data_IF_607353382080
#
_entry.id   IF_607353382080
#
_cell.length_a   1.000
_cell.length_b   1.000
_cell.length_c   1.000
_cell.angle_alpha   90.00
_cell.angle_beta   90.00
_cell.angle_gamma   90.00
#
_symmetry.space_group_name_H-M   'P 1'
#
loop_
_entity.id
_entity.type
_entity.pdbx_description
1 polymer ?
#
# COMPACT_ATOMS: atom_id res chain seq x y z
N UNK A 1 31.65 21.15 -2.80
CA UNK A 1 30.55 20.54 -2.14
C UNK A 1 29.47 20.94 -1.73
N UNK A 2 28.52 20.95 -3.04
CA UNK A 2 26.62 21.13 -1.94
C UNK A 2 26.26 20.10 -1.14
N UNK A 3 26.64 20.48 0.38
CA UNK A 3 26.24 19.73 1.39
C UNK A 3 24.96 19.62 1.73
N UNK A 4 23.79 18.70 1.52
CA UNK A 4 22.36 18.81 1.10
C UNK A 4 22.26 19.10 3.02
N UNK A 5 20.75 20.22 2.95
CA UNK A 5 20.64 21.24 4.15
C UNK A 5 20.19 19.87 5.27
N UNK A 6 20.49 20.35 6.14
CA UNK A 6 20.71 19.24 7.56
C UNK A 6 18.64 18.83 7.73
N UNK A 7 17.56 19.81 7.36
CA UNK A 7 16.04 19.50 6.97
C UNK A 7 16.44 18.33 5.89
N UNK A 8 16.87 18.20 5.02
CA UNK A 8 16.90 17.21 3.72
C UNK A 8 17.18 15.84 4.69
N UNK A 9 17.67 16.03 5.27
CA UNK A 9 18.60 14.75 5.98
C UNK A 9 17.45 14.20 7.53
N UNK A 10 16.70 14.78 7.82
CA UNK A 10 15.66 14.62 8.40
C UNK A 10 15.24 13.45 8.37
N UNK A 11 15.16 12.20 9.17
CA UNK A 11 14.44 11.07 9.01
C UNK A 11 13.14 11.16 8.38
N UNK A 12 12.58 10.14 7.78
CA UNK A 12 10.93 10.41 7.29
C UNK A 12 10.32 8.99 8.20
N UNK A 13 11.07 8.60 9.40
CA UNK A 13 10.18 7.89 10.38
C UNK A 13 11.35 7.19 11.10
N UNK A 14 11.02 6.30 12.25
CA UNK A 14 12.21 5.11 12.31
C UNK A 14 12.18 3.65 12.22
N UNK A 15 13.36 2.72 12.22
CA UNK A 15 12.75 1.49 11.96
C UNK A 15 12.09 0.88 13.41
N UNK A 16 11.16 0.16 12.85
CA UNK A 16 10.37 -0.29 13.87
C UNK A 16 8.69 0.09 13.79
N UNK A 17 8.86 1.21 13.01
CA UNK A 17 7.48 1.70 13.32
C UNK A 17 6.42 1.27 12.42
N UNK A 18 5.14 1.30 12.96
CA UNK A 18 3.97 0.49 11.88
C UNK A 18 3.39 1.69 11.55
N UNK A 19 2.73 1.31 10.86
CA UNK A 19 1.44 1.77 9.69
C UNK A 19 0.86 1.45 9.37
N UNK A 20 -0.69 1.61 9.80
CA UNK A 20 -1.92 0.71 9.45
C UNK A 20 -2.72 1.58 9.37
N UNK A 21 -4.32 0.82 9.22
CA UNK A 21 -5.53 1.37 8.63
C UNK A 21 -5.97 0.18 8.53
N UNK A 22 -7.84 0.34 9.19
CA UNK A 22 -8.78 -0.72 8.81
C UNK A 22 -9.26 -0.27 7.46
N UNK A 23 -10.05 -1.03 6.62
CA UNK A 23 -10.87 -0.63 5.54
C UNK A 23 -11.65 -1.49 5.09
N UNK A 24 -12.60 -1.37 3.89
CA UNK A 24 -13.76 -1.97 3.48
C UNK A 24 -14.36 -1.76 2.40
N UNK A 25 -14.21 -2.54 1.11
CA UNK A 25 -14.63 -2.64 0.15
C UNK A 25 -16.09 -2.67 -0.02
N UNK A 26 -17.22 -1.80 -0.56
CA UNK A 26 -18.39 -2.32 -1.19
C UNK A 26 -18.08 -2.86 -2.64
N UNK A 27 -19.45 -3.51 -2.88
CA UNK A 27 -19.30 -4.25 -4.42
C UNK A 27 -18.94 -2.97 -5.33
N UNK A 28 -19.90 -2.30 -5.29
CA UNK A 28 -19.28 -0.76 -5.87
C UNK A 28 -17.62 -0.20 -5.94
N UNK A 29 -16.97 -0.54 -4.79
CA UNK A 29 -15.76 -0.15 -4.92
C UNK A 29 -14.32 -1.27 -5.86
N UNK A 30 -15.06 -2.40 -5.48
CA UNK A 30 -14.71 -4.00 -6.48
C UNK A 30 -14.90 -3.46 -7.46
N UNK A 31 -16.10 -3.34 -8.31
CA UNK A 31 -16.22 -3.43 -9.74
C UNK A 31 -16.23 -2.27 -10.21
N UNK A 32 -15.97 -1.05 -9.46
CA UNK A 32 -15.18 0.20 -9.88
C UNK A 32 -14.00 0.32 -10.22
N UNK A 33 -13.20 -0.13 -9.30
CA UNK A 33 -11.15 -0.32 -9.48
C UNK A 33 -11.39 -1.14 -10.68
N UNK A 34 -11.84 -2.49 -10.96
CA UNK A 34 -11.52 -3.81 -12.16
C UNK A 34 -12.23 -2.97 -13.26
N UNK A 35 -13.51 -2.50 -13.54
CA UNK A 35 -13.52 -1.44 -14.52
C UNK A 35 -12.49 -0.07 -14.40
N UNK A 36 -11.85 0.51 -13.45
CA UNK A 36 -10.84 1.38 -14.31
C UNK A 36 -9.56 0.69 -14.39
N UNK A 37 -9.37 -0.50 -14.08
CA UNK A 37 -8.29 -1.36 -14.78
C UNK A 37 -8.24 -2.30 -15.93
N UNK A 38 -9.62 -2.03 -16.66
CA UNK A 38 -10.26 -2.81 -17.23
C UNK A 38 -9.60 -4.51 -17.44
N UNK A 39 -10.33 -4.59 -15.93
CA UNK A 39 -9.94 -5.99 -15.04
C UNK A 39 -11.81 -6.81 -15.90
N UNK A 40 -11.49 -7.68 -16.32
CA UNK A 40 -13.11 -8.13 -16.91
C UNK A 40 -13.42 -9.35 -16.03
N UNK A 41 -12.38 -10.26 -15.20
CA UNK A 41 -12.63 -11.13 -14.33
C UNK A 41 -13.76 -11.34 -13.64
N UNK A 42 -14.58 -12.13 -13.68
CA UNK A 42 -15.95 -12.39 -13.06
C UNK A 42 -15.83 -12.43 -11.78
N UNK A 43 -14.66 -13.17 -11.25
CA UNK A 43 -14.83 -12.28 -9.65
C UNK A 43 -14.50 -11.20 -9.04
N UNK A 44 -14.81 -10.17 -9.87
CA UNK A 44 -15.24 -8.54 -9.48
C UNK A 44 -16.63 -8.17 -9.97
N UNK A 45 -17.65 -8.70 -10.26
CA UNK A 45 -18.28 -8.88 -10.97
C UNK A 45 -19.61 -9.18 -9.98
N UNK A 46 -20.67 -8.36 -9.43
CA UNK A 46 -21.86 -8.75 -8.68
C UNK A 46 -22.74 -9.68 -9.11
N UNK A 47 -22.79 -8.78 -10.64
CA UNK A 47 -24.15 -10.34 -11.10
C UNK A 47 -23.14 -11.76 -11.54
N UNK A 48 -22.10 -12.23 -11.01
CA UNK A 48 -21.28 -13.12 -11.08
C UNK A 48 -21.08 -13.80 -10.14
N UNK A 49 -21.47 -12.90 -9.15
CA UNK A 49 -20.68 -13.58 -7.53
C UNK A 49 -21.85 -14.93 -6.90
N UNK A 50 -22.52 -15.13 -7.31
CA UNK A 50 -23.44 -16.67 -7.13
C UNK A 50 -22.82 -17.52 -8.19
N UNK A 51 -22.24 -17.41 -9.07
CA UNK A 51 -21.46 -18.62 -9.88
C UNK A 51 -20.50 -18.46 -9.17
N UNK A 52 -19.73 -17.94 -8.64
CA UNK A 52 -18.16 -18.19 -8.11
C UNK A 52 -18.01 -19.35 -7.30
N UNK A 53 -17.27 -19.62 -6.93
CA UNK A 53 -16.76 -20.21 -6.05
C UNK A 53 -16.59 -19.83 -4.52
N UNK A 54 -16.76 -18.60 -4.91
CA UNK A 54 -16.59 -17.59 -3.23
C UNK A 54 -17.93 -17.34 -2.99
N UNK A 55 -19.32 -17.21 -3.67
CA UNK A 55 -20.22 -16.69 -3.44
C UNK A 55 -20.55 -15.44 -2.95
N UNK A 56 -19.43 -14.78 -3.44
CA UNK A 56 -19.67 -12.76 -2.67
C UNK A 56 -18.25 -12.53 -4.28
N UNK A 57 -18.81 -11.31 -4.02
CA UNK A 57 -17.52 -10.25 -4.89
C UNK A 57 -16.23 -10.52 -4.26
N UNK A 58 -15.20 -10.60 -4.89
CA UNK A 58 -14.00 -10.39 -3.92
C UNK A 58 -13.69 -9.50 -4.90
N UNK A 59 -12.33 -9.09 -4.46
CA UNK A 59 -11.56 -7.36 -4.95
C UNK A 59 -10.19 -8.12 -5.75
N UNK A 60 -9.95 -7.84 -6.57
CA UNK A 60 -8.90 -7.91 -7.17
C UNK A 60 -7.87 -7.93 -6.32
N UNK A 61 -6.77 -8.56 -6.49
CA UNK A 61 -5.57 -7.97 -5.73
C UNK A 61 -4.31 -6.86 -5.97
N UNK A 62 -4.78 -6.36 -7.58
CA UNK A 62 -4.34 -5.11 -7.58
C UNK A 62 -5.05 -4.37 -7.10
N UNK A 63 -6.32 -4.13 -6.39
CA UNK A 63 -6.99 -3.26 -5.57
C UNK A 63 -6.33 -3.16 -4.15
N UNK A 64 -6.44 -4.35 -3.73
CA UNK A 64 -6.17 -4.62 -2.76
C UNK A 64 -3.90 -4.18 -2.22
N UNK A 65 -3.67 -4.07 -3.28
CA UNK A 65 -1.83 -3.75 -2.97
C UNK A 65 -1.77 -2.31 -3.21
N UNK A 66 -2.99 -1.47 -4.17
CA UNK A 66 -2.75 -0.42 -4.05
C UNK A 66 -3.24 0.79 -3.08
N UNK A 67 -4.10 -0.41 -2.16
CA UNK A 67 -4.74 0.03 -0.58
C UNK A 67 -3.79 0.32 -0.05
N UNK A 68 -2.80 -0.69 0.14
CA UNK A 68 -1.78 -0.82 0.86
C UNK A 68 -0.55 -0.36 0.74
N UNK A 69 -0.38 -0.06 -0.40
CA UNK A 69 1.11 0.96 -0.89
C UNK A 69 0.65 2.24 -0.66
N UNK A 70 -0.51 2.93 -0.87
CA UNK A 70 -1.73 3.97 -1.16
C UNK A 70 -1.44 4.59 0.53
N UNK A 71 -1.61 3.53 1.56
CA UNK A 71 -1.26 4.11 3.04
C UNK A 71 0.09 4.37 3.42
N UNK A 72 1.11 3.94 2.74
CA UNK A 72 2.66 3.94 2.63
C UNK A 72 3.11 5.24 2.40
N UNK A 73 2.82 5.79 1.18
CA UNK A 73 2.74 6.90 -0.03
C UNK A 73 2.41 7.79 0.71
N UNK A 74 0.74 7.85 1.45
CA UNK A 74 -0.04 9.04 2.05
C UNK A 74 0.67 9.36 3.38
N UNK A 75 1.48 8.13 4.03
CA UNK A 75 2.32 8.20 5.57
C UNK A 75 3.57 9.27 5.65
N UNK A 76 3.80 8.86 4.24
CA UNK A 76 5.53 9.34 4.14
C UNK A 76 5.41 11.25 3.05
N UNK A 77 4.23 11.22 2.70
CA UNK A 77 3.87 12.40 1.92
C UNK A 77 3.54 13.76 2.62
N UNK A 78 2.92 13.41 4.03
CA UNK A 78 2.69 14.26 5.00
C UNK A 78 1.88 15.21 4.47
N UNK A 79 0.81 15.50 4.10
CA UNK A 79 0.80 17.13 3.49
C UNK A 79 0.55 18.15 4.24
N UNK A 80 0.13 18.15 5.06
CA UNK A 80 -0.01 18.78 6.65
C UNK A 80 1.41 19.27 7.35
N UNK A 81 2.59 18.88 6.81
CA UNK A 81 3.81 18.89 7.71
C UNK A 81 4.58 19.51 6.33
N UNK A 82 5.36 20.46 7.39
CA UNK A 82 6.12 21.44 6.45
C UNK A 82 7.90 21.10 6.56
N UNK A 83 8.79 20.65 6.10
CA UNK A 83 8.03 20.74 4.04
C UNK A 83 7.23 19.19 4.08
N UNK A 84 6.63 19.25 2.92
CA UNK A 84 6.14 18.30 2.40
C UNK A 84 7.24 17.52 1.55
N UNK A 85 6.87 15.97 1.27
CA UNK A 85 7.56 15.06 1.34
C UNK A 85 7.22 14.63 -0.77
N UNK A 86 7.67 14.37 -1.08
CA UNK A 86 8.01 13.58 -2.86
C UNK A 86 7.70 12.03 -2.26
N UNK A 87 7.20 11.21 -2.53
CA UNK A 87 7.26 9.49 -2.03
C UNK A 87 7.05 9.56 -4.09
N UNK A 88 8.11 8.63 -3.89
CA UNK A 88 8.31 7.31 -5.31
C UNK A 88 8.62 6.12 -5.15
N UNK A 89 7.69 5.25 -5.78
CA UNK A 89 7.88 3.93 -5.87
C UNK A 89 9.11 2.97 -6.27
N UNK A 90 9.95 2.39 -5.61
CA UNK A 90 11.22 2.02 -6.23
C UNK A 90 10.79 0.68 -6.78
N UNK A 91 10.60 -0.09 -5.44
CA UNK A 91 10.39 -1.37 -5.86
C UNK A 91 9.33 -2.37 -5.38
N UNK A 92 8.58 -3.00 -5.54
CA UNK A 92 7.50 -3.84 -4.50
C UNK A 92 7.24 -5.28 -4.82
N UNK A 93 6.96 -6.04 -3.87
CA UNK A 93 6.64 -7.43 -3.80
C UNK A 93 5.11 -7.43 -3.59
N UNK A 94 4.01 -8.26 -4.21
CA UNK A 94 3.16 -8.84 -3.32
C UNK A 94 2.69 -10.24 -3.55
N UNK A 95 2.65 -10.71 -2.94
CA UNK A 95 2.48 -12.23 -2.70
C UNK A 95 0.43 -12.80 -1.91
N UNK A 96 0.04 -12.86 -3.36
CA UNK A 96 -1.29 -13.15 -2.81
C UNK A 96 -1.96 -14.32 -2.30
N UNK A 97 -2.26 -14.36 -1.17
CA UNK A 97 -2.50 -15.85 -0.62
C UNK A 97 -4.09 -16.07 -0.10
N UNK A 98 -5.08 -14.93 -0.15
CA UNK A 98 -6.35 -15.73 0.18
C UNK A 98 -7.16 -14.43 -0.21
N UNK A 99 -8.49 -14.43 -0.61
CA UNK A 99 -9.07 -13.49 -1.12
C UNK A 99 -9.61 -12.63 -0.13
N UNK A 100 -10.60 -11.37 -0.35
CA UNK A 100 -10.97 -10.52 0.28
C UNK A 100 -11.89 -10.15 -0.18
N UNK A 101 -13.30 -10.21 0.85
CA UNK A 101 -14.69 -10.24 0.14
C UNK A 101 -15.23 -8.88 0.38
N UNK A 102 -16.33 -8.21 -0.54
CA UNK A 102 -16.85 -7.33 -0.42
C UNK A 102 -17.88 -7.56 1.37
N UNK A 103 -17.54 -6.06 1.59
CA UNK A 103 -18.08 -5.48 3.21
C UNK A 103 -17.55 -7.13 4.45
N UNK A 104 -16.19 -7.23 4.11
CA UNK A 104 -15.42 -7.25 5.75
C UNK A 104 -14.31 -5.94 5.47
N UNK A 105 -14.53 -6.49 7.35
CA UNK A 105 -12.66 -5.53 7.65
C UNK A 105 -11.47 -5.72 6.87
N UNK A 106 -10.53 -5.41 6.36
CA UNK A 106 -9.63 -5.58 6.33
C UNK A 106 -8.63 -4.85 6.76
N UNK A 107 -7.45 -5.53 7.51
CA UNK A 107 -6.11 -4.19 8.15
C UNK A 107 -5.27 -4.60 7.12
N UNK A 108 -5.30 -3.29 6.98
CA UNK A 108 -3.14 -2.95 6.08
C UNK A 108 -2.47 -2.56 7.01
N UNK A 109 -1.52 -2.79 6.93
CA UNK A 109 -0.02 -3.00 7.75
C UNK A 109 1.44 -2.96 6.93
N UNK A 110 2.12 -1.85 7.78
CA UNK A 110 3.36 -1.94 7.10
C UNK A 110 4.30 -1.64 8.28
N UNK A 111 5.77 -2.01 8.20
CA UNK A 111 6.44 -1.79 9.36
C UNK A 111 7.44 -1.49 8.87
N UNK A 112 8.48 -0.87 9.20
CA UNK A 112 9.69 0.47 8.44
C UNK A 112 11.03 -0.73 8.78
N UNK A 113 11.33 -1.09 7.73
CA UNK A 113 12.27 -1.98 8.50
C UNK A 113 14.15 -1.85 8.15
N UNK A 114 13.96 -0.83 7.21
CA UNK A 114 15.26 -0.22 7.02
C UNK A 114 14.95 1.71 6.59
N UNK A 115 15.62 2.52 6.93
CA UNK A 115 15.81 3.73 6.66
C UNK A 115 17.49 4.14 5.69
N UNK A 116 17.63 4.24 4.69
CA UNK A 116 19.20 4.83 4.30
C UNK A 116 18.96 6.18 3.43
N UNK A 117 19.79 7.29 3.59
CA UNK A 117 20.08 8.15 2.94
C UNK A 117 21.32 7.70 1.57
N UNK A 118 19.97 8.05 0.72
CA UNK A 118 20.97 7.85 -0.89
C UNK A 118 21.16 9.04 -1.41
N UNK A 119 22.47 10.07 -1.69
CA UNK A 119 23.19 10.84 -2.31
C UNK A 119 22.95 10.80 -3.35
N UNK A 120 22.84 10.04 -4.49
CA UNK A 120 22.47 9.31 -5.67
C UNK A 120 21.21 10.54 -6.16
N UNK A 121 20.31 9.85 -5.57
CA UNK A 121 18.39 10.04 -5.44
C UNK A 121 18.23 11.38 -4.69
N UNK A 122 18.85 12.01 -4.05
CA UNK A 122 18.93 12.67 -3.18
C UNK A 122 17.65 12.85 -1.89
N UNK A 123 17.63 11.65 -1.42
CA UNK A 123 16.26 11.01 -0.23
C UNK A 123 17.02 9.67 0.33
N UNK A 124 15.81 9.59 1.56
CA UNK A 124 15.78 8.10 2.22
C UNK A 124 15.15 7.45 1.33
N UNK A 125 16.35 6.20 0.75
CA UNK A 125 15.14 4.72 0.60
C UNK A 125 14.57 4.15 1.76
N UNK A 126 13.26 3.83 1.99
CA UNK A 126 13.07 3.39 2.99
C UNK A 126 12.51 1.91 2.71
N UNK A 127 12.57 1.29 3.41
CA UNK A 127 12.26 -0.57 3.11
C UNK A 127 11.31 -0.68 4.14
N UNK A 128 9.81 -1.19 3.61
CA UNK A 128 8.64 -1.79 4.31
C UNK A 128 8.84 -3.10 4.33
N UNK A 129 8.23 -3.87 4.94
CA UNK A 129 7.72 -4.83 5.48
C UNK A 129 6.23 -4.89 6.01
N UNK A 130 5.04 -5.41 5.15
CA UNK A 130 4.09 -5.77 5.60
C UNK A 130 2.73 -6.67 5.05
N UNK A 131 1.16 -6.49 4.52
CA UNK A 131 0.98 -7.19 4.54
C UNK A 131 -0.96 -6.80 4.58
N UNK A 132 -1.69 -8.04 4.51
CA UNK A 132 -3.11 -7.30 4.57
C UNK A 132 -4.15 -8.73 5.12
N UNK A 133 -4.20 -8.44 6.58
CA UNK A 133 -5.14 -8.89 6.94
C UNK A 133 -6.87 -9.02 6.72
N UNK A 134 -7.72 -10.38 7.19
CA UNK A 134 -8.80 -10.15 7.32
C UNK A 134 -9.39 -11.10 8.30
N UNK A 135 -10.58 -11.72 8.88
CA UNK A 135 -10.99 -12.51 10.08
C UNK A 135 -10.15 -13.69 10.14
N UNK A 136 -9.85 -14.33 8.84
CA UNK A 136 -9.59 -15.55 8.33
C UNK A 136 -7.40 -15.81 9.15
N UNK A 137 -7.66 -16.75 9.90
CA UNK A 137 -5.67 -16.80 10.26
C UNK A 137 -5.28 -16.48 9.09
N UNK A 138 -4.68 -17.02 7.73
CA UNK A 138 -4.37 -16.78 7.06
C UNK A 138 -3.82 -14.93 6.42
N UNK A 139 -2.67 -14.43 6.38
CA UNK A 139 -2.65 -13.05 5.38
C UNK A 139 -3.65 -13.36 4.49
N UNK A 140 -4.13 -12.09 3.79
CA UNK A 140 -4.59 -12.13 2.42
C UNK A 140 -3.43 -12.01 1.16
N UNK A 141 -2.32 -10.86 1.38
CA UNK A 141 -1.58 -10.40 1.14
C UNK A 141 -0.77 -10.13 2.22
N UNK A 142 0.64 -11.04 1.48
CA UNK A 142 1.99 -10.27 2.07
C UNK A 142 2.72 -9.45 0.81
N UNK A 143 3.29 -8.41 1.96
CA UNK A 143 4.36 -7.44 0.61
C UNK A 143 5.50 -7.10 1.44
N UNK A 144 6.24 -6.99 0.39
CA UNK A 144 7.95 -5.68 0.83
C UNK A 144 7.99 -4.59 -0.54
N UNK A 145 7.96 -3.79 0.24
CA UNK A 145 8.46 -2.17 -1.08
C UNK A 145 9.48 -1.39 -0.59
N UNK A 146 10.40 -0.48 -1.64
CA UNK A 146 11.10 0.13 -0.80
C UNK A 146 10.08 1.88 -1.91
N UNK A 147 10.96 2.58 -1.11
CA UNK A 147 10.19 4.01 -1.45
C UNK A 147 11.50 4.98 -0.87
N UNK A 148 11.07 5.95 -2.04
CA UNK A 148 12.11 6.91 -2.20
C UNK A 148 11.71 8.18 -1.34
N UNK A 149 11.86 9.20 -0.21
CA UNK A 149 11.27 9.55 0.11
C UNK A 149 12.02 11.23 0.56
N UNK A 150 11.89 12.02 -0.36
CA UNK A 150 12.56 13.54 -0.36
C UNK A 150 11.96 14.85 -0.10
N UNK A 151 12.49 16.09 0.11
CA UNK A 151 11.45 17.11 0.92
C UNK A 151 11.63 17.56 -0.81
N UNK A 152 9.86 18.09 -0.78
CA UNK A 152 9.28 18.82 -1.80
C UNK A 152 10.09 20.09 -1.82
N UNK A 153 10.98 20.31 -3.33
CA UNK A 153 12.16 21.51 -2.87
C UNK A 153 10.88 22.84 -4.05
#
# INVERSE_FOLDING_TARGET
MSGTPAAARALPGRVGQVIERTDRYTREDIEGFAAACHDSNPLHRSDRAQRSRFGEVIASGEQTSSMLLGLAISHFARPRDEPESEVLVLHVNFAFSGPVFASEDIQLRWEITQIDWNATLGGHVVLLSGGVRTARPKSALVARASLLVKPLS
#
